data_IF_720201597690
#
_entry.id   IF_720201597690
#
_cell.length_a   1.000
_cell.length_b   1.000
_cell.length_c   1.000
_cell.angle_alpha   90.00
_cell.angle_beta   90.00
_cell.angle_gamma   90.00
#
_symmetry.space_group_name_H-M   'P 1'
#
loop_
_entity.id
_entity.type
_entity.pdbx_description
1 polymer ?
#
# COMPACT_ATOMS: atom_id res chain seq x y z
N UNK A 1 30.24 -33.54 58.88
CA UNK A 1 30.24 -32.25 59.03
C UNK A 1 29.74 -31.27 57.99
N UNK A 2 29.46 -30.28 58.49
CA UNK A 2 28.55 -29.51 57.29
C UNK A 2 29.20 -28.96 56.63
N UNK A 3 28.94 -28.44 55.15
CA UNK A 3 29.98 -28.04 54.31
C UNK A 3 29.96 -26.43 54.18
N UNK A 4 30.83 -25.79 54.61
CA UNK A 4 31.18 -24.46 54.95
C UNK A 4 31.45 -23.47 53.77
N UNK A 5 30.08 -23.46 52.73
CA UNK A 5 30.68 -22.44 51.92
C UNK A 5 30.50 -21.04 52.03
N UNK A 6 31.68 -20.51 52.36
CA UNK A 6 32.25 -19.12 52.10
C UNK A 6 31.37 -18.00 51.55
N UNK A 7 30.21 -17.54 52.03
CA UNK A 7 29.32 -16.60 51.42
C UNK A 7 30.01 -15.32 51.81
N UNK A 8 30.42 -14.63 50.92
CA UNK A 8 31.22 -13.26 50.76
C UNK A 8 30.02 -12.06 51.92
N UNK A 9 30.68 -11.65 52.61
CA UNK A 9 29.94 -10.90 53.62
C UNK A 9 29.16 -10.08 53.09
N UNK A 10 27.19 -10.26 53.23
CA UNK A 10 26.44 -9.43 52.74
C UNK A 10 25.75 -8.18 54.08
N UNK A 11 25.73 -7.32 53.52
CA UNK A 11 24.41 -6.22 54.05
C UNK A 11 23.34 -5.77 54.23
N UNK A 12 22.66 -5.75 54.79
CA UNK A 12 21.20 -5.19 54.00
C UNK A 12 21.28 -3.77 53.92
N UNK A 13 20.32 -3.53 52.96
CA UNK A 13 20.17 -1.92 52.40
C UNK A 13 18.84 -1.15 53.22
N UNK A 14 19.00 -0.49 53.96
CA UNK A 14 18.14 0.26 54.81
C UNK A 14 17.32 0.73 54.04
N UNK A 15 17.40 1.22 52.79
CA UNK A 15 16.50 1.70 52.18
C UNK A 15 15.80 0.61 50.91
N UNK A 16 15.89 -0.53 51.03
CA UNK A 16 14.93 -1.25 50.33
C UNK A 16 15.18 -2.59 51.32
N UNK A 17 15.74 -2.83 52.12
CA UNK A 17 15.86 -4.09 52.69
C UNK A 17 16.44 -5.15 52.34
N UNK A 18 17.52 -4.86 50.92
CA UNK A 18 17.55 -6.18 49.95
C UNK A 18 19.20 -6.39 50.75
N UNK A 19 19.63 -7.81 50.82
CA UNK A 19 20.75 -7.92 50.89
C UNK A 19 21.98 -8.01 49.79
N UNK A 20 22.58 -7.20 49.79
CA UNK A 20 23.77 -7.22 48.83
C UNK A 20 25.35 -6.86 49.43
N UNK A 21 26.04 -7.70 48.89
CA UNK A 21 27.37 -7.76 48.91
C UNK A 21 27.99 -6.16 49.53
N UNK A 22 28.80 -6.56 50.38
CA UNK A 22 29.05 -5.06 51.04
C UNK A 22 29.88 -4.07 50.22
N UNK A 23 31.15 -5.14 49.34
CA UNK A 23 31.42 -4.34 48.44
C UNK A 23 30.54 -3.73 47.38
N UNK A 24 29.69 -4.43 47.23
CA UNK A 24 28.78 -3.56 45.97
C UNK A 24 27.44 -2.63 46.80
N UNK A 25 27.75 -2.21 48.32
CA UNK A 25 26.93 -1.63 48.95
C UNK A 25 26.34 0.19 48.51
N UNK A 26 28.29 0.39 48.03
CA UNK A 26 27.94 1.94 47.72
C UNK A 26 27.54 1.99 46.24
N UNK A 27 27.63 0.83 44.90
CA UNK A 27 27.27 1.16 44.13
C UNK A 27 25.52 0.87 44.62
N UNK A 28 25.02 0.07 44.96
CA UNK A 28 23.62 -0.65 45.12
C UNK A 28 23.16 1.07 45.39
N UNK A 29 23.56 1.83 46.68
CA UNK A 29 23.24 3.03 47.10
C UNK A 29 22.88 4.39 45.91
N UNK A 30 23.87 3.84 44.73
CA UNK A 30 24.08 4.92 43.82
C UNK A 30 22.48 4.95 42.87
N UNK A 31 21.71 3.74 43.00
CA UNK A 31 21.01 3.67 41.99
C UNK A 31 19.24 2.73 42.88
N UNK A 32 19.66 2.27 44.20
CA UNK A 32 18.74 1.77 44.98
C UNK A 32 17.53 3.12 45.57
N UNK A 33 15.87 3.15 44.98
CA UNK A 33 15.30 4.02 45.27
C UNK A 33 14.86 5.35 44.52
N UNK A 34 15.69 5.44 43.15
CA UNK A 34 15.91 5.85 41.66
C UNK A 34 14.66 5.57 40.60
N UNK A 35 13.70 5.62 40.70
CA UNK A 35 12.67 5.41 39.52
C UNK A 35 13.11 5.29 37.91
N UNK A 36 13.53 3.52 37.81
CA UNK A 36 13.93 3.43 36.32
C UNK A 36 13.32 4.47 35.10
N UNK A 37 14.19 5.35 34.52
CA UNK A 37 13.77 5.82 33.05
C UNK A 37 13.52 4.60 32.29
N UNK A 38 12.11 4.72 31.51
CA UNK A 38 11.37 3.86 30.30
C UNK A 38 12.77 4.31 29.60
N UNK A 39 12.72 2.40 29.48
CA UNK A 39 14.14 1.96 27.83
C UNK A 39 14.09 2.50 26.72
N UNK A 40 14.52 3.67 26.31
CA UNK A 40 14.34 4.43 25.16
C UNK A 40 14.81 3.82 24.09
N UNK A 41 15.71 2.02 23.90
CA UNK A 41 16.03 1.49 23.20
C UNK A 41 15.22 0.74 22.49
N UNK A 42 13.77 0.40 22.94
CA UNK A 42 13.12 -0.26 22.30
C UNK A 42 12.19 0.19 20.93
N UNK A 43 12.34 1.87 21.14
CA UNK A 43 11.74 2.45 19.91
C UNK A 43 12.04 2.76 18.55
N UNK A 44 13.47 2.71 18.38
CA UNK A 44 14.27 2.82 17.37
C UNK A 44 14.74 1.22 16.97
N UNK A 45 14.02 -0.16 17.19
CA UNK A 45 14.57 -1.27 16.73
C UNK A 45 12.19 -1.18 16.51
N UNK A 46 11.83 -0.57 16.49
CA UNK A 46 10.67 -0.93 16.15
C UNK A 46 9.94 -0.27 15.15
N UNK A 47 10.98 1.00 14.80
CA UNK A 47 10.72 2.00 13.95
C UNK A 47 11.66 0.53 12.47
N UNK A 48 12.16 0.42 13.25
CA UNK A 48 13.31 0.15 12.05
C UNK A 48 12.62 -1.43 11.82
N UNK A 49 12.23 -2.05 12.55
CA UNK A 49 11.11 -3.16 12.22
C UNK A 49 10.07 -2.95 11.31
N UNK A 50 9.45 -1.67 11.67
CA UNK A 50 8.11 -1.39 10.96
C UNK A 50 8.68 -1.16 9.28
N UNK A 51 9.80 -0.26 9.03
CA UNK A 51 10.28 0.00 7.89
C UNK A 51 10.40 -0.99 7.22
N UNK A 52 11.17 -2.09 8.00
CA UNK A 52 11.45 -3.34 7.19
C UNK A 52 10.11 -3.98 6.56
N UNK A 53 9.30 -4.11 7.70
CA UNK A 53 7.87 -4.62 7.20
C UNK A 53 6.90 -4.25 6.19
N UNK A 54 6.90 -2.72 6.16
CA UNK A 54 6.46 -2.01 5.19
C UNK A 54 7.07 -2.35 3.53
N UNK A 55 8.41 -1.99 3.82
CA UNK A 55 9.75 -2.75 2.54
C UNK A 55 9.09 -3.83 1.92
N UNK A 56 9.04 -4.85 2.98
CA UNK A 56 9.04 -6.43 2.40
C UNK A 56 7.62 -6.42 2.21
N UNK A 57 6.61 -5.75 3.07
CA UNK A 57 5.60 -6.00 2.12
C UNK A 57 5.26 -5.43 0.75
N UNK A 58 5.68 -4.02 0.57
CA UNK A 58 5.83 -3.70 -0.71
C UNK A 58 6.50 -4.81 -1.80
N UNK A 59 8.17 -5.20 -2.00
CA UNK A 59 8.85 -6.10 -2.55
C UNK A 59 7.66 -7.14 -2.49
N UNK A 60 7.49 -8.20 -1.93
CA UNK A 60 6.10 -9.71 -2.10
C UNK A 60 5.32 -8.86 -2.95
N UNK A 61 5.00 -7.57 -2.96
CA UNK A 61 3.46 -6.83 -3.87
C UNK A 61 4.21 -7.14 -5.10
N UNK A 62 5.36 -6.25 -5.25
CA UNK A 62 6.27 -6.01 -6.65
C UNK A 62 6.21 -7.30 -7.58
N UNK A 63 6.56 -8.13 -6.56
CA UNK A 63 7.02 -9.78 -7.11
C UNK A 63 5.63 -10.31 -7.47
N UNK A 64 4.32 -9.50 -6.80
CA UNK A 64 2.97 -10.23 -6.87
C UNK A 64 1.74 -9.55 -7.98
N UNK A 65 2.51 -8.56 -8.54
CA UNK A 65 2.21 -7.89 -9.18
C UNK A 65 2.86 -8.01 -10.59
N UNK A 66 2.54 -9.46 -11.01
CA UNK A 66 2.66 -9.93 -12.46
C UNK A 66 1.03 -9.25 -12.79
N UNK A 67 0.83 -8.25 -13.34
CA UNK A 67 -0.34 -7.47 -13.91
C UNK A 67 -2.14 -8.57 -14.44
N UNK A 68 -2.51 -9.14 -13.02
CA UNK A 68 -3.39 -9.52 -13.12
C UNK A 68 -4.32 -9.65 -12.03
N UNK A 69 -4.12 -8.74 -10.88
CA UNK A 69 -4.86 -8.72 -9.44
C UNK A 69 -5.83 -7.62 -9.47
N UNK A 70 -7.43 -8.05 -9.21
CA UNK A 70 -8.46 -7.43 -9.69
C UNK A 70 -8.10 -6.30 -8.83
N UNK A 71 -9.77 -5.33 -9.58
CA UNK A 71 -9.67 -3.80 -8.96
C UNK A 71 -10.18 -3.69 -7.57
N UNK A 72 -10.64 -4.56 -7.12
CA UNK A 72 -11.21 -4.73 -5.66
C UNK A 72 -9.42 -4.70 -4.42
N UNK A 73 -8.81 -5.35 -5.16
CA UNK A 73 -7.57 -5.50 -4.32
C UNK A 73 -6.90 -3.79 -4.28
N UNK A 74 -6.89 -3.40 -5.57
CA UNK A 74 -6.23 -2.12 -5.41
C UNK A 74 -6.55 -0.85 -4.14
N UNK A 75 -8.28 -0.77 -4.34
CA UNK A 75 -8.50 -0.03 -3.28
C UNK A 75 -9.49 -0.23 -2.30
N UNK A 76 -9.36 -1.79 -1.75
CA UNK A 76 -8.85 -2.59 -0.21
C UNK A 76 -7.35 -2.14 0.49
N UNK A 77 -6.39 -1.93 -0.33
CA UNK A 77 -4.44 -1.35 -0.28
C UNK A 77 -4.67 0.16 -0.20
N UNK A 78 -5.52 0.82 -0.58
CA UNK A 78 -5.75 2.32 -0.50
C UNK A 78 -6.15 2.87 0.60
N UNK A 79 -7.31 1.77 1.03
CA UNK A 79 -8.03 1.76 2.54
C UNK A 79 -7.17 1.75 3.41
N UNK A 80 -6.54 0.53 3.77
CA UNK A 80 -5.48 -0.33 5.02
C UNK A 80 -4.42 0.91 4.79
N UNK A 81 -3.74 1.06 3.49
CA UNK A 81 -2.51 1.81 3.99
C UNK A 81 -2.80 3.37 4.37
N UNK A 82 -3.71 4.02 3.94
CA UNK A 82 -4.31 5.04 4.48
C UNK A 82 -4.92 5.16 6.59
N UNK A 83 -5.66 3.98 6.21
CA UNK A 83 -5.39 3.57 7.86
C UNK A 83 -4.73 3.20 8.78
N UNK A 84 -3.77 2.64 8.24
CA UNK A 84 -2.40 2.30 9.05
C UNK A 84 -1.51 3.73 9.19
N UNK A 85 -1.51 4.70 7.98
CA UNK A 85 -1.01 5.61 8.25
C UNK A 85 -1.77 7.09 9.26
N UNK A 86 -2.73 6.71 9.59
CA UNK A 86 -3.74 7.64 10.44
C UNK A 86 -3.23 7.19 11.76
N UNK A 87 -3.62 5.87 11.86
CA UNK A 87 -2.84 5.27 13.63
C UNK A 87 -2.02 6.20 13.82
N UNK A 88 -0.54 5.37 13.25
CA UNK A 88 0.43 6.00 13.35
C UNK A 88 0.88 7.83 13.25
N UNK A 89 -0.04 8.87 13.16
CA UNK A 89 -0.04 9.73 13.02
C UNK A 89 -0.36 10.09 14.29
N UNK A 90 -1.79 9.74 14.85
CA UNK A 90 -1.94 9.75 16.41
C UNK A 90 -1.08 9.23 17.71
N UNK A 91 -0.35 7.97 17.08
CA UNK A 91 0.37 7.67 17.89
C UNK A 91 1.89 8.77 17.79
N UNK A 92 2.34 8.82 17.16
CA UNK A 92 3.68 9.84 17.06
C UNK A 92 3.29 11.36 18.03
N UNK A 93 2.03 11.46 17.65
CA UNK A 93 1.53 12.54 18.12
C UNK A 93 1.67 12.55 20.28
N UNK A 94 1.02 11.58 20.32
CA UNK A 94 1.22 11.26 21.73
C UNK A 94 2.13 10.92 22.44
N UNK A 95 2.87 10.56 21.68
CA UNK A 95 4.67 10.36 22.00
C UNK A 95 5.20 11.86 21.79
N UNK A 96 4.80 12.63 21.79
CA UNK A 96 5.84 13.53 21.57
C UNK A 96 5.59 14.58 22.46
N UNK A 97 4.12 14.35 23.13
CA UNK A 97 3.50 15.50 24.67
C UNK A 97 4.45 15.25 25.91
N UNK A 98 4.87 13.94 25.88
CA UNK A 98 5.84 13.86 27.27
C UNK A 98 7.08 14.39 27.28
N UNK A 99 7.70 15.11 26.22
CA UNK A 99 8.67 16.24 26.55
C UNK A 99 8.97 17.52 26.79
N UNK A 100 8.21 17.68 27.68
CA UNK A 100 8.40 18.87 28.30
C UNK A 100 9.26 19.54 29.14
N UNK A 101 9.96 20.43 29.34
CA UNK A 101 11.31 20.88 29.82
C UNK A 101 11.13 21.05 31.07
N UNK A 102 10.64 20.08 31.94
CA UNK A 102 10.14 20.50 33.42
C UNK A 102 11.07 19.91 34.44
N UNK A 103 12.50 19.63 33.89
CA UNK A 103 13.39 18.96 34.58
C UNK A 103 14.62 19.17 34.52
N UNK A 104 14.53 20.74 35.07
CA UNK A 104 15.89 21.34 34.74
C UNK A 104 16.82 21.59 36.08
N UNK A 105 15.72 22.24 36.89
CA UNK A 105 15.86 23.32 37.76
C UNK A 105 16.45 22.36 39.58
N UNK A 106 17.09 20.95 38.98
CA UNK A 106 17.92 20.61 40.36
C UNK A 106 18.98 19.29 39.50
N UNK A 107 19.42 19.57 38.83
CA UNK A 107 20.74 19.06 37.34
C UNK A 107 22.03 19.73 38.04
N UNK A 108 23.08 19.33 38.71
CA UNK A 108 24.34 19.45 38.32
C UNK A 108 24.87 19.94 36.85
N UNK A 109 25.13 21.33 36.58
CA UNK A 109 25.92 21.34 34.90
C UNK A 109 26.27 20.35 34.00
N UNK A 110 27.11 19.39 34.32
CA UNK A 110 27.42 18.38 33.83
C UNK A 110 26.34 17.50 32.98
N UNK A 111 25.19 17.17 34.01
CA UNK A 111 23.98 16.62 33.83
C UNK A 111 22.99 17.06 32.96
N UNK A 112 22.91 18.77 33.28
CA UNK A 112 22.19 19.44 32.27
C UNK A 112 22.78 19.32 30.76
N UNK A 113 24.01 19.72 30.96
CA UNK A 113 24.74 19.78 29.08
C UNK A 113 24.46 18.55 28.78
N UNK A 114 24.59 17.25 29.38
CA UNK A 114 24.41 15.64 28.72
C UNK A 114 22.86 15.85 28.35
N UNK A 115 22.12 15.83 28.99
CA UNK A 115 20.38 16.71 28.73
C UNK A 115 20.13 17.16 27.66
N UNK A 116 20.85 18.57 27.53
CA UNK A 116 20.58 19.27 26.22
C UNK A 116 20.97 19.26 24.80
N UNK A 117 22.63 17.92 25.04
CA UNK A 117 22.71 16.85 23.84
C UNK A 117 21.82 16.23 23.39
N UNK A 118 21.32 15.84 24.46
CA UNK A 118 20.28 14.60 23.97
C UNK A 118 18.84 15.29 23.40
N UNK A 119 18.47 16.44 23.74
CA UNK A 119 17.57 17.19 23.21
C UNK A 119 18.36 17.33 21.40
N UNK A 120 18.99 18.32 21.61
CA UNK A 120 19.56 18.43 19.85
C UNK A 120 19.75 17.16 19.39
N UNK A 121 20.17 16.27 19.83
CA UNK A 121 20.16 14.98 18.87
C UNK A 121 18.40 14.89 18.48
N UNK A 122 18.15 14.48 19.53
CA UNK A 122 16.16 14.02 19.29
C UNK A 122 15.77 15.17 18.26
N UNK A 123 16.00 16.30 18.38
CA UNK A 123 15.45 17.16 16.95
C UNK A 123 15.94 17.18 15.72
N UNK A 124 17.35 16.62 15.55
CA UNK A 124 17.44 16.31 14.40
C UNK A 124 17.62 15.10 13.92
N UNK A 125 17.42 14.21 14.97
CA UNK A 125 16.69 12.69 14.04
C UNK A 125 15.37 13.47 14.30
N UNK A 126 14.52 13.67 14.57
CA UNK A 126 12.87 14.12 14.19
C UNK A 126 13.09 14.89 12.75
N UNK A 127 13.58 15.98 12.95
CA UNK A 127 13.99 16.93 11.41
C UNK A 127 14.09 15.89 10.03
N UNK A 128 14.72 14.90 10.34
CA UNK A 128 15.49 14.26 9.22
C UNK A 128 14.21 13.10 8.92
N UNK A 129 13.86 12.73 10.09
CA UNK A 129 12.20 11.81 10.20
C UNK A 129 11.26 12.35 8.99
N UNK A 130 11.22 13.53 9.59
CA UNK A 130 9.80 14.52 8.76
C UNK A 130 10.17 14.60 7.64
N UNK A 131 11.75 14.55 7.27
CA UNK A 131 11.88 15.01 6.12
C UNK A 131 12.14 13.47 4.80
N UNK A 132 12.23 12.49 5.50
CA UNK A 132 11.92 11.61 4.89
C UNK A 132 10.54 10.89 4.36
N UNK A 133 9.49 11.88 5.23
CA UNK A 133 8.69 11.40 5.63
C UNK A 133 7.71 12.34 4.53
N UNK A 134 8.12 13.47 3.99
CA UNK A 134 7.62 14.26 3.48
C UNK A 134 8.18 13.33 1.72
N UNK A 135 9.22 12.92 1.64
CA UNK A 135 9.96 12.62 0.52
C UNK A 135 9.17 11.29 -0.04
N UNK A 136 8.72 10.55 1.00
CA UNK A 136 7.70 9.39 0.35
C UNK A 136 5.74 9.63 0.22
N UNK A 137 5.68 10.89 0.85
CA UNK A 137 4.64 11.51 0.62
C UNK A 137 4.44 12.33 -0.66
N UNK A 138 5.54 12.21 -1.20
CA UNK A 138 5.76 12.96 -2.82
C UNK A 138 6.00 12.09 -3.34
N UNK A 139 6.41 10.87 -3.41
CA UNK A 139 7.17 9.93 -4.12
C UNK A 139 5.29 9.02 -3.82
N UNK A 140 4.68 8.90 -3.20
CA UNK A 140 3.16 8.21 -3.41
C UNK A 140 1.88 9.30 -4.52
N UNK A 141 2.44 10.32 -4.02
CA UNK A 141 1.54 11.30 -4.95
C UNK A 141 1.87 11.52 -6.59
N UNK A 142 3.00 10.68 -6.94
CA UNK A 142 3.74 11.01 -8.23
C UNK A 142 2.96 9.30 -9.03
N UNK A 143 3.40 8.42 -7.91
CA UNK A 143 2.63 7.29 -8.45
C UNK A 143 1.48 7.27 -8.64
N UNK A 144 0.23 7.75 -7.68
CA UNK A 144 -0.71 7.78 -7.91
C UNK A 144 -1.13 8.63 -9.17
N UNK A 145 -0.81 9.66 -9.65
CA UNK A 145 -0.76 10.16 -10.32
C UNK A 145 -0.56 9.56 -11.97
N UNK A 146 0.53 8.70 -11.99
CA UNK A 146 0.74 7.75 -12.80
C UNK A 146 0.05 6.62 -13.14
N UNK A 147 -0.38 5.95 -11.74
CA UNK A 147 -1.96 5.01 -11.88
C UNK A 147 -3.18 5.34 -12.36
N UNK A 148 -3.48 7.04 -11.75
CA UNK A 148 -4.65 7.66 -12.82
C UNK A 148 -4.27 7.85 -14.38
N UNK A 149 -3.16 8.31 -14.56
CA UNK A 149 -3.05 8.23 -15.83
C UNK A 149 -3.18 7.10 -17.16
N UNK A 150 -2.65 5.19 -16.26
CA UNK A 150 -2.57 4.54 -17.01
C UNK A 150 -4.16 3.98 -17.00
N UNK A 151 -4.51 4.13 -15.70
CA UNK A 151 -6.29 3.54 -15.62
C UNK A 151 -7.24 4.39 -17.18
N UNK A 152 -7.20 6.42 -17.02
CA UNK A 152 -7.92 6.47 -18.04
C UNK A 152 -7.47 5.88 -19.43
N UNK A 153 -5.70 5.55 -19.69
CA UNK A 153 -5.53 5.02 -21.07
C UNK A 153 -6.19 4.10 -21.42
N UNK A 154 -6.17 2.80 -19.98
CA UNK A 154 -7.02 1.93 -20.51
C UNK A 154 -8.12 1.96 -20.76
N UNK A 155 -8.50 2.52 -19.82
CA UNK A 155 -10.38 2.55 -20.29
C UNK A 155 -10.76 3.22 -21.75
N UNK A 156 -9.90 4.36 -21.91
CA UNK A 156 -10.00 4.64 -23.33
C UNK A 156 -10.05 3.59 -24.46
N UNK A 157 -8.79 2.65 -24.13
CA UNK A 157 -8.34 1.60 -25.21
C UNK A 157 -9.94 0.09 -25.51
N UNK A 158 -10.25 0.01 -23.85
CA UNK A 158 -11.11 -0.66 -23.89
C UNK A 158 -12.62 0.09 -24.37
N UNK A 159 -12.96 1.22 -24.22
CA UNK A 159 -14.25 1.99 -25.33
C UNK A 159 -13.66 1.62 -26.59
N UNK A 160 -12.69 2.18 -26.99
CA UNK A 160 -12.21 2.15 -28.68
C UNK A 160 -12.52 0.09 -28.67
N UNK A 161 -12.26 -0.65 -28.13
CA UNK A 161 -12.20 -1.90 -28.39
C UNK A 161 -13.78 -2.33 -28.75
N UNK A 162 -14.55 -1.88 -27.74
CA UNK A 162 -16.24 -2.30 -27.33
C UNK A 162 -16.72 -1.65 -29.19
N UNK A 163 -16.50 -0.39 -29.04
CA UNK A 163 -17.02 0.25 -30.15
C UNK A 163 -16.90 -0.44 -31.16
N UNK A 164 -15.46 -0.57 -31.61
CA UNK A 164 -14.95 -1.63 -33.02
C UNK A 164 -16.18 -3.29 -32.88
N UNK A 165 -16.45 -3.74 -31.79
CA UNK A 165 -17.16 -5.09 -31.50
C UNK A 165 -18.47 -4.38 -32.08
N UNK A 166 -19.11 -3.48 -31.44
CA UNK A 166 -20.16 -3.18 -31.74
C UNK A 166 -20.45 -2.92 -32.86
N UNK A 167 -19.63 -2.09 -33.64
CA UNK A 167 -19.34 -1.72 -35.63
C UNK A 167 -19.58 -3.05 -36.18
N UNK A 168 -18.59 -4.06 -35.78
CA UNK A 168 -18.61 -5.47 -36.23
C UNK A 168 -19.76 -6.58 -36.07
N UNK A 169 -20.11 -6.34 -34.99
CA UNK A 169 -20.95 -7.62 -34.81
C UNK A 169 -22.57 -6.49 -35.53
N UNK A 170 -23.05 -5.45 -35.54
CA UNK A 170 -23.77 -4.86 -36.72
C UNK A 170 -23.93 -4.99 -37.87
N UNK A 171 -22.65 -5.32 -38.56
CA UNK A 171 -22.59 -5.40 -39.64
C UNK A 171 -23.00 -6.91 -39.63
N UNK A 172 -22.31 -7.79 -39.00
CA UNK A 172 -22.75 -9.17 -39.07
C UNK A 172 -24.17 -8.97 -38.70
N UNK A 173 -25.03 -8.90 -37.95
CA UNK A 173 -26.04 -8.71 -37.92
C UNK A 173 -27.23 -8.44 -39.31
N UNK A 174 -26.60 -7.08 -39.72
CA UNK A 174 -26.75 -7.12 -40.84
C UNK A 174 -27.02 -8.24 -42.29
N UNK A 175 -25.77 -8.42 -42.78
CA UNK A 175 -25.51 -9.71 -43.44
C UNK A 175 -26.32 -10.75 -43.14
N UNK A 176 -26.47 -11.32 -42.13
CA UNK A 176 -27.36 -12.35 -41.57
C UNK A 176 -28.60 -12.20 -41.83
N UNK A 177 -29.24 -10.59 -41.77
CA UNK A 177 -30.75 -10.35 -42.14
C UNK A 177 -30.94 -10.20 -43.65
N UNK A 178 -29.67 -9.68 -44.24
CA UNK A 178 -29.60 -9.89 -45.38
C UNK A 178 -30.06 -11.75 -46.24
N UNK A 179 -29.14 -12.64 -45.84
CA UNK A 179 -28.89 -13.65 -45.59
C UNK A 179 -30.63 -14.67 -45.65
N UNK A 180 -30.95 -13.96 -44.58
CA UNK A 180 -32.07 -14.99 -43.70
C UNK A 180 -33.70 -14.46 -44.78
N UNK A 181 -33.89 -13.04 -45.18
CA UNK A 181 -34.64 -12.99 -46.58
C UNK A 181 -34.46 -13.39 -47.53
N UNK A 182 -32.93 -13.47 -48.13
CA UNK A 182 -32.55 -14.43 -49.31
C UNK A 182 -33.03 -16.15 -49.17
N UNK A 183 -33.03 -16.90 -47.94
CA UNK A 183 -33.57 -17.97 -47.50
C UNK A 183 -35.38 -17.90 -47.65
N UNK A 184 -35.82 -16.92 -47.06
CA UNK A 184 -37.06 -17.09 -46.95
C UNK A 184 -37.83 -16.81 -48.81
N UNK A 185 -36.86 -16.12 -49.08
CA UNK A 185 -37.69 -15.54 -50.54
C UNK A 185 -37.25 -16.99 -51.72
N UNK A 186 -36.08 -18.25 -51.27
CA UNK A 186 -36.27 -19.39 -51.81
C UNK A 186 -37.28 -20.00 -51.48
N UNK A 187 -37.28 -19.97 -50.06
CA UNK A 187 -38.23 -20.81 -49.43
C UNK A 187 -39.50 -20.97 -49.89
N UNK A 188 -39.63 -19.72 -50.22
CA UNK A 188 -41.26 -19.14 -50.53
C UNK A 188 -41.70 -19.49 -52.39
N UNK A 189 -40.52 -19.56 -52.95
CA UNK A 189 -40.82 -19.54 -54.64
C UNK A 189 -40.36 -20.88 -54.65
N UNK A 190 -39.70 -21.75 -54.16
CA UNK A 190 -38.84 -22.99 -54.53
C UNK A 190 -38.00 -23.33 -55.51
N UNK A 191 -37.29 -23.63 -55.54
CA UNK A 191 -35.81 -24.02 -56.41
C UNK A 191 -36.30 -24.05 -57.82
N UNK A 192 -35.66 -22.94 -58.54
CA UNK A 192 -36.27 -23.13 -59.90
C UNK A 192 -35.61 -24.52 -60.23
N UNK A 193 -36.85 -25.22 -61.34
CA UNK A 193 -36.48 -26.35 -61.44
C UNK A 193 -35.93 -26.59 -63.10
N UNK A 194 -35.57 -25.50 -63.26
CA UNK A 194 -34.85 -25.41 -65.07
C UNK A 194 -33.89 -24.13 -65.44
N UNK A 195 -33.09 -24.57 -65.92
CA UNK A 195 -31.99 -23.52 -66.23
C UNK A 195 -32.79 -22.21 -67.02
N UNK A 196 -33.49 -22.21 -67.68
CA UNK A 196 -34.23 -20.85 -68.12
C UNK A 196 -34.82 -20.08 -67.01
N UNK A 197 -35.94 -20.72 -66.22
CA UNK A 197 -36.61 -20.15 -65.12
C UNK A 197 -35.42 -19.57 -64.55
N UNK A 198 -34.15 -20.15 -64.17
CA UNK A 198 -33.10 -18.99 -63.48
C UNK A 198 -32.53 -17.94 -64.16
N UNK A 199 -32.21 -18.26 -65.56
CA UNK A 199 -31.32 -17.07 -66.61
C UNK A 199 -32.96 -16.00 -66.73
N UNK A 200 -34.13 -16.44 -66.14
CA UNK A 200 -34.67 -15.15 -66.31
C UNK A 200 -35.18 -14.64 -65.13
N UNK A 201 -34.93 -15.43 -63.95
CA UNK A 201 -34.99 -14.54 -62.92
C UNK A 201 -33.98 -13.90 -62.51
N UNK A 202 -32.54 -14.19 -62.87
CA UNK A 202 -31.17 -13.41 -62.89
C UNK A 202 -31.63 -12.07 -64.20
N UNK A 203 -31.71 -12.50 -65.15
CA UNK A 203 -32.07 -11.20 -65.82
C UNK A 203 -33.03 -10.37 -65.48
N UNK A 204 -34.03 -10.69 -64.62
CA UNK A 204 -35.05 -9.78 -63.79
C UNK A 204 -34.45 -8.78 -62.38
N UNK A 205 -33.24 -9.62 -61.92
CA UNK A 205 -32.66 -9.26 -60.23
C UNK A 205 -31.48 -8.28 -61.13
N UNK A 206 -31.24 -8.42 -62.20
CA UNK A 206 -30.10 -7.52 -62.98
C UNK A 206 -30.52 -6.34 -63.15
N UNK A 207 -32.13 -6.15 -63.90
CA UNK A 207 -32.70 -4.77 -64.23
C UNK A 207 -33.10 -4.27 -63.32
N UNK A 208 -33.22 -4.68 -62.02
CA UNK A 208 -33.82 -4.34 -60.82
C UNK A 208 -33.20 -3.38 -59.94
N UNK A 209 -31.70 -3.52 -59.86
CA UNK A 209 -30.80 -3.01 -59.39
C UNK A 209 -30.80 -1.00 -60.15
N UNK A 210 -31.14 -0.32 -59.81
CA UNK A 210 -30.95 1.45 -60.11
C UNK A 210 -29.38 1.75 -59.98
N UNK A 211 -29.11 2.18 -61.05
CA UNK A 211 -27.42 2.68 -60.80
C UNK A 211 -27.38 3.22 -59.47
N UNK A 212 -26.39 3.31 -59.30
CA UNK A 212 -25.95 4.04 -57.87
C UNK A 212 -25.15 5.47 -58.38
N UNK A 213 -25.27 6.66 -58.75
CA UNK A 213 -25.42 8.08 -58.81
C UNK A 213 -24.07 7.90 -58.69
N UNK A 214 -23.17 8.27 -58.99
CA UNK A 214 -21.62 9.06 -58.27
C UNK A 214 -22.04 10.26 -57.91
#
# INVERSE_FOLDING_TARGET
MEGNTSKAPKGECATCGKLVSKSNMAMHRKVCGKKKAPKTRKDKILNKRFEQRVFNRFRRLEAACDFGSSTQEIYDFKLETVTAFNQLKVQLEADTDDLTEEVADGLSDAAYEREMNRIRRAKRDKAEGEATFSHLQDQLRMYRKRVEKHLASVSLHAANFQAKQEKAQALRDEELAKLKKVIEEFESKGPCATYDEFKESENQRRSNVQPVQE
#
